data_IF_372923694300
#
_entry.id   IF_372923694300
#
_cell.length_a   1.000
_cell.length_b   1.000
_cell.length_c   1.000
_cell.angle_alpha   90.00
_cell.angle_beta   90.00
_cell.angle_gamma   90.00
#
_symmetry.space_group_name_H-M   'P 1'
#
loop_
_entity.id
_entity.type
_entity.pdbx_description
1 polymer ?
#
# COMPACT_ATOMS: atom_id res chain seq x y z
N UNK A 1 2.30 25.97 16.17
CA UNK A 1 2.63 26.53 17.89
C UNK A 1 0.87 26.50 18.58
N UNK A 2 1.07 25.87 19.36
CA UNK A 2 -0.47 25.37 19.84
C UNK A 2 -0.01 26.17 21.21
N UNK A 3 -1.14 27.20 21.97
CA UNK A 3 -0.96 28.00 23.08
C UNK A 3 -1.34 27.36 23.69
N UNK A 4 -0.66 26.89 24.90
CA UNK A 4 -0.95 26.50 26.29
C UNK A 4 -0.12 25.09 26.83
N UNK A 5 0.91 25.68 27.46
CA UNK A 5 1.67 24.80 28.40
C UNK A 5 2.88 25.24 29.28
N UNK A 6 2.70 26.20 30.06
CA UNK A 6 3.65 27.05 31.06
C UNK A 6 3.56 25.77 32.08
N UNK A 7 3.13 24.72 32.27
CA UNK A 7 2.93 23.76 33.16
C UNK A 7 3.47 22.23 32.67
N UNK A 8 4.08 22.28 31.26
CA UNK A 8 4.16 20.78 31.07
C UNK A 8 5.83 20.31 31.14
N UNK A 9 5.82 19.39 32.03
CA UNK A 9 6.94 18.34 32.31
C UNK A 9 7.84 18.40 31.30
N UNK A 10 7.73 18.22 30.32
CA UNK A 10 8.16 17.67 29.06
C UNK A 10 7.96 18.75 27.88
N UNK A 11 8.87 18.95 27.48
CA UNK A 11 8.79 19.87 26.87
C UNK A 11 9.00 19.27 24.90
N UNK A 12 9.08 18.39 25.19
CA UNK A 12 9.22 17.15 23.91
C UNK A 12 7.88 16.66 23.39
N UNK A 13 7.18 16.64 22.17
CA UNK A 13 5.80 16.52 21.79
C UNK A 13 5.73 15.14 21.67
N UNK A 14 7.04 14.40 21.06
CA UNK A 14 7.43 12.71 21.35
C UNK A 14 7.99 12.38 22.31
N UNK A 15 7.82 10.97 23.17
CA UNK A 15 9.23 10.98 23.70
C UNK A 15 10.12 9.76 23.12
N UNK A 16 10.23 9.82 21.78
CA UNK A 16 11.21 8.67 21.37
C UNK A 16 11.95 9.34 20.38
N UNK A 17 13.36 9.31 19.56
CA UNK A 17 13.80 10.26 18.47
C UNK A 17 13.42 9.46 17.31
N UNK A 18 12.97 10.24 16.33
CA UNK A 18 12.31 9.80 14.74
C UNK A 18 12.60 8.74 14.24
N UNK A 19 14.42 8.24 14.57
CA UNK A 19 14.86 7.13 13.69
C UNK A 19 13.82 5.61 14.68
N UNK A 20 14.12 6.13 15.82
CA UNK A 20 13.69 4.65 16.57
C UNK A 20 12.08 4.30 16.51
N UNK A 21 11.54 5.61 16.57
CA UNK A 21 10.11 5.73 15.84
C UNK A 21 9.58 5.01 14.91
N UNK A 22 10.29 5.55 13.64
CA UNK A 22 10.72 4.93 12.57
C UNK A 22 10.61 2.98 12.06
N UNK A 23 11.84 2.86 13.25
CA UNK A 23 12.17 1.51 13.35
C UNK A 23 10.95 0.41 13.69
N UNK A 24 10.51 1.20 14.79
CA UNK A 24 9.17 0.48 15.72
C UNK A 24 8.05 0.31 14.80
N UNK A 25 7.73 1.62 13.89
CA UNK A 25 6.60 1.17 12.93
C UNK A 25 6.62 0.16 11.91
N UNK A 26 8.08 -0.24 11.33
CA UNK A 26 8.67 -0.67 10.33
C UNK A 26 8.46 -2.33 10.89
N UNK A 27 8.50 -2.28 11.78
CA UNK A 27 8.96 -3.53 12.93
C UNK A 27 7.21 -4.26 13.00
N UNK A 28 6.36 -2.66 13.18
CA UNK A 28 4.89 -3.20 13.60
C UNK A 28 4.04 -3.45 11.97
N UNK A 29 4.69 -3.17 10.96
CA UNK A 29 4.26 -3.22 9.79
C UNK A 29 4.44 -4.79 9.15
N UNK A 30 6.02 -5.26 9.43
CA UNK A 30 6.50 -6.33 8.60
C UNK A 30 6.20 -7.39 9.74
N UNK A 31 5.71 -7.50 11.04
CA UNK A 31 4.96 -7.98 11.93
C UNK A 31 3.71 -8.55 11.64
N UNK A 32 2.82 -7.30 11.36
CA UNK A 32 1.68 -7.40 10.51
C UNK A 32 1.33 -8.39 9.08
N UNK A 33 2.56 -7.75 7.96
CA UNK A 33 2.51 -8.63 7.28
C UNK A 33 2.71 -9.87 7.54
N UNK A 34 3.91 -10.55 8.07
CA UNK A 34 3.36 -12.00 8.56
C UNK A 34 2.35 -13.03 9.64
N UNK A 35 1.66 -11.72 9.93
CA UNK A 35 0.13 -12.25 10.64
C UNK A 35 -0.49 -12.62 9.47
N UNK A 36 -0.62 -11.41 8.57
CA UNK A 36 -1.68 -11.68 7.71
C UNK A 36 -0.98 -12.39 6.29
N UNK A 37 -0.39 -13.11 6.31
CA UNK A 37 0.85 -13.76 5.69
C UNK A 37 -0.30 -14.48 4.49
N UNK A 38 -1.28 -15.16 4.42
CA UNK A 38 -2.40 -15.03 3.79
C UNK A 38 -2.75 -14.58 2.64
N UNK A 39 -3.06 -13.45 2.79
CA UNK A 39 -3.01 -12.35 2.19
C UNK A 39 -2.38 -11.92 1.16
N UNK A 40 -0.89 -11.88 1.20
CA UNK A 40 -0.18 -11.44 0.93
C UNK A 40 0.22 -12.76 -0.50
N UNK A 41 -0.04 -13.74 -0.01
CA UNK A 41 0.37 -15.19 -0.61
C UNK A 41 -1.14 -15.23 -1.92
N UNK A 42 -2.04 -14.90 -1.53
CA UNK A 42 -3.02 -14.98 -2.52
C UNK A 42 -3.13 -13.76 -3.17
N UNK A 43 -2.78 -12.45 -2.70
CA UNK A 43 -2.08 -11.17 -3.73
C UNK A 43 -1.05 -11.42 -4.64
N UNK A 44 0.17 -12.60 -4.52
CA UNK A 44 1.40 -12.88 -5.29
C UNK A 44 0.70 -13.86 -5.96
N UNK A 45 -0.03 -15.07 -5.77
CA UNK A 45 -1.03 -15.89 -6.82
C UNK A 45 -1.30 -15.48 -7.91
N UNK A 46 -2.13 -14.02 -7.70
CA UNK A 46 -3.22 -13.40 -8.23
C UNK A 46 -2.03 -12.82 -9.52
N UNK A 47 -1.04 -12.21 -9.01
CA UNK A 47 -0.31 -11.22 -9.68
C UNK A 47 0.67 -12.28 -10.57
N UNK A 48 1.10 -13.43 -10.50
CA UNK A 48 1.81 -14.31 -11.39
C UNK A 48 0.65 -14.68 -12.30
N UNK A 49 -0.54 -15.30 -12.44
CA UNK A 49 -1.80 -15.28 -12.89
C UNK A 49 -1.87 -14.58 -14.10
N UNK A 50 -2.06 -12.71 -13.39
CA UNK A 50 -2.24 -12.23 -14.48
C UNK A 50 -1.17 -12.15 -15.51
N UNK A 51 0.18 -11.70 -14.55
CA UNK A 51 1.42 -12.07 -15.45
C UNK A 51 1.77 -12.77 -16.57
N UNK A 52 1.23 -14.02 -16.29
CA UNK A 52 1.00 -15.33 -17.23
C UNK A 52 0.16 -15.09 -18.22
N UNK A 53 -0.91 -14.77 -17.73
CA UNK A 53 -1.95 -14.16 -19.26
C UNK A 53 -1.10 -12.99 -19.88
N UNK A 54 -0.87 -11.84 -19.32
CA UNK A 54 -0.36 -10.89 -20.06
C UNK A 54 0.99 -11.59 -21.45
N UNK A 55 1.79 -12.23 -19.77
CA UNK A 55 2.80 -12.89 -21.02
C UNK A 55 1.82 -13.81 -22.32
N UNK A 56 1.07 -14.47 -22.26
CA UNK A 56 0.48 -15.10 -23.11
C UNK A 56 -0.31 -14.61 -24.55
N UNK A 57 -0.89 -13.43 -24.17
CA UNK A 57 -1.69 -12.28 -24.81
C UNK A 57 -0.55 -11.77 -25.75
N UNK A 58 0.00 -11.19 -25.15
CA UNK A 58 1.31 -10.36 -25.34
C UNK A 58 2.46 -10.56 -26.50
N UNK A 59 2.51 -12.45 -26.56
CA UNK A 59 3.74 -12.70 -26.56
C UNK A 59 3.96 -12.51 -28.71
N UNK A 60 3.16 -12.04 -29.45
CA UNK A 60 3.48 -11.63 -30.70
C UNK A 60 3.46 -10.37 -30.82
N UNK A 61 4.03 -9.38 -30.74
CA UNK A 61 4.88 -7.81 -30.78
C UNK A 61 4.56 -6.78 -31.91
N UNK A 62 4.86 -8.14 -33.20
CA UNK A 62 4.85 -7.60 -34.78
C UNK A 62 3.47 -7.65 -35.19
N UNK A 63 3.23 -6.26 -35.26
CA UNK A 63 2.12 -5.71 -35.92
C UNK A 63 1.91 -4.91 -36.81
N UNK A 64 1.22 -5.23 -38.26
CA UNK A 64 1.01 -3.77 -39.18
C UNK A 64 0.09 -3.28 -39.18
N UNK A 65 -0.35 -1.89 -39.48
CA UNK A 65 -1.56 -1.29 -39.52
C UNK A 65 -2.35 -1.21 -39.58
N UNK A 66 -3.22 -2.18 -38.92
CA UNK A 66 -4.64 -2.57 -39.41
C UNK A 66 -6.22 -2.75 -38.11
N UNK A 67 -6.84 -2.21 -38.42
CA UNK A 67 -7.92 -2.56 -37.73
C UNK A 67 -8.35 -3.29 -36.60
N UNK A 68 -8.29 -4.48 -37.17
CA UNK A 68 -8.12 -5.92 -36.00
C UNK A 68 -6.89 -5.47 -35.11
N UNK A 69 -5.78 -5.16 -35.07
CA UNK A 69 -4.77 -4.66 -34.59
C UNK A 69 -4.93 -3.69 -33.32
N UNK A 70 -5.71 -2.66 -33.68
CA UNK A 70 -5.81 -1.36 -32.93
C UNK A 70 -7.00 -2.09 -31.26
N UNK A 71 -7.87 -3.12 -32.27
CA UNK A 71 -9.10 -3.40 -31.47
C UNK A 71 -8.05 -4.69 -30.09
N UNK A 72 -7.08 -5.49 -30.30
CA UNK A 72 -5.88 -5.69 -29.66
C UNK A 72 -5.60 -5.58 -29.02
N UNK A 73 -5.43 -3.98 -28.87
CA UNK A 73 -4.40 -2.85 -28.46
C UNK A 73 -5.17 -2.60 -26.92
N UNK A 74 -6.36 -1.99 -27.83
CA UNK A 74 -7.62 -1.79 -26.60
C UNK A 74 -7.80 -2.29 -25.75
N UNK A 75 -8.25 -4.24 -25.89
CA UNK A 75 -8.59 -4.81 -25.45
C UNK A 75 -7.29 -5.07 -24.40
N UNK A 76 -6.28 -5.03 -24.51
CA UNK A 76 -4.92 -5.15 -23.64
C UNK A 76 -4.37 -3.89 -22.81
N UNK A 77 -5.14 -2.78 -22.92
CA UNK A 77 -5.29 -1.51 -22.26
C UNK A 77 -6.75 -1.78 -21.19
N UNK A 78 -7.40 -2.18 -21.77
CA UNK A 78 -8.35 -2.18 -20.85
C UNK A 78 -8.58 -3.72 -19.91
N UNK A 79 -7.71 -4.54 -20.58
CA UNK A 79 -7.23 -5.14 -19.19
C UNK A 79 -6.25 -5.47 -18.45
N UNK A 80 -5.27 -4.59 -18.93
CA UNK A 80 -4.50 -3.70 -17.46
C UNK A 80 -4.94 -2.76 -16.81
N UNK A 81 -6.46 -1.71 -17.10
CA UNK A 81 -7.69 -1.16 -16.07
C UNK A 81 -8.05 -1.94 -15.42
N UNK A 82 -9.01 -3.28 -15.78
CA UNK A 82 -9.29 -3.92 -14.99
C UNK A 82 -8.37 -4.66 -13.85
N UNK A 83 -7.30 -5.25 -13.93
CA UNK A 83 -6.51 -5.02 -13.25
C UNK A 83 -5.98 -4.36 -12.30
N UNK A 84 -5.76 -3.20 -12.60
CA UNK A 84 -5.37 -2.48 -11.56
C UNK A 84 -6.49 -2.03 -10.60
N UNK A 85 -7.51 -2.32 -10.97
CA UNK A 85 -9.12 -1.91 -10.28
C UNK A 85 -9.38 -3.09 -9.37
N UNK A 86 -9.10 -4.32 -9.80
CA UNK A 86 -9.72 -5.57 -9.24
C UNK A 86 -8.62 -5.85 -8.07
N UNK A 87 -7.10 -5.54 -7.98
CA UNK A 87 -6.20 -5.37 -7.33
C UNK A 87 -6.13 -4.16 -6.13
N UNK A 88 -6.39 -3.48 -6.57
CA UNK A 88 -7.12 -1.69 -5.60
C UNK A 88 -8.18 -2.22 -4.63
N UNK A 89 -9.20 -3.33 -4.55
CA UNK A 89 -10.48 -3.42 -3.83
C UNK A 89 -9.71 -3.74 -2.65
N UNK A 90 -9.18 -5.01 -2.27
CA UNK A 90 -8.52 -5.59 -1.28
C UNK A 90 -7.75 -4.55 -0.57
N UNK A 91 -7.08 -4.09 -1.07
CA UNK A 91 -6.56 -2.84 -0.07
C UNK A 91 -7.04 -1.66 0.21
N UNK A 92 -7.81 -1.23 -0.29
CA UNK A 92 -8.98 -0.61 0.55
C UNK A 92 -9.46 -1.02 1.47
N UNK A 93 -10.18 -1.87 1.37
CA UNK A 93 -11.05 -3.05 3.05
C UNK A 93 -9.62 -3.12 3.73
N UNK A 94 -8.63 -3.75 3.50
CA UNK A 94 -7.46 -3.49 4.90
C UNK A 94 -7.31 -2.22 5.23
N UNK A 95 -6.90 -1.30 4.49
CA UNK A 95 -6.76 0.48 4.70
C UNK A 95 -7.83 0.95 5.70
N UNK A 96 -9.38 0.44 5.35
CA UNK A 96 -10.21 0.71 6.37
C UNK A 96 -10.48 -0.13 7.66
N UNK A 97 -10.05 -1.03 7.78
CA UNK A 97 -9.85 -1.76 8.86
C UNK A 97 -8.70 -0.83 9.84
N UNK A 98 -7.65 -0.95 9.08
CA UNK A 98 -6.51 -0.36 10.06
C UNK A 98 -6.59 1.24 10.45
N UNK A 99 -7.53 1.81 9.87
CA UNK A 99 -8.12 3.38 9.98
C UNK A 99 -8.60 3.71 11.61
N UNK A 100 -9.28 2.85 11.95
CA UNK A 100 -9.68 3.32 13.53
C UNK A 100 -8.15 3.31 14.57
N UNK A 101 -7.79 2.27 14.34
CA UNK A 101 -6.36 2.02 15.01
C UNK A 101 -5.52 2.84 14.63
N UNK A 102 -4.87 3.36 13.49
CA UNK A 102 -4.42 4.73 12.98
C UNK A 102 -5.02 5.99 14.06
N UNK A 103 -6.23 5.90 14.13
CA UNK A 103 -6.55 7.55 14.71
C UNK A 103 -6.36 6.83 16.28
N UNK A 104 -6.98 6.15 16.78
CA UNK A 104 -6.87 5.74 18.27
C UNK A 104 -5.19 6.16 18.76
N UNK A 105 -3.97 5.76 17.81
CA UNK A 105 -2.74 5.75 17.86
C UNK A 105 -1.67 7.08 17.84
N UNK A 106 -2.94 7.59 17.27
CA UNK A 106 -2.49 9.48 16.31
C UNK A 106 -3.09 10.23 17.78
N UNK A 107 -4.19 10.11 18.33
CA UNK A 107 -4.82 10.96 19.34
C UNK A 107 -3.65 10.68 20.72
N UNK A 108 -3.46 9.94 20.93
CA UNK A 108 -2.40 9.34 22.09
C UNK A 108 -1.00 9.62 21.80
N UNK A 109 -0.85 10.55 20.52
CA UNK A 109 0.53 11.17 20.29
C UNK A 109 1.98 10.08 20.37
N UNK A 110 1.49 8.58 19.83
CA UNK A 110 2.40 7.87 20.00
C UNK A 110 3.41 8.20 18.31
N UNK A 111 2.85 8.56 17.61
CA UNK A 111 3.43 8.73 16.27
C UNK A 111 3.20 9.86 15.14
N UNK A 112 3.89 10.58 14.79
CA UNK A 112 3.45 11.28 13.52
C UNK A 112 2.64 10.93 12.56
N UNK A 113 1.86 11.51 11.57
CA UNK A 113 1.37 10.63 10.26
C UNK A 113 2.67 10.17 9.30
N UNK A 114 4.00 10.96 9.51
CA UNK A 114 4.45 10.55 8.08
C UNK A 114 5.44 9.20 8.54
N UNK A 115 5.64 9.08 10.44
CA UNK A 115 6.43 8.15 9.93
C UNK A 115 5.41 6.55 9.73
N UNK A 116 3.55 6.65 9.78
CA UNK A 116 2.77 5.85 9.44
C UNK A 116 2.95 5.40 7.96
N UNK A 117 2.69 6.90 7.22
CA UNK A 117 2.76 6.83 5.60
C UNK A 117 4.17 6.12 4.99
N UNK A 118 5.44 6.71 6.01
CA UNK A 118 6.44 6.23 4.71
C UNK A 118 6.69 4.28 4.49
N UNK A 119 6.25 3.78 6.02
CA UNK A 119 6.43 2.00 5.88
C UNK A 119 5.23 1.67 4.96
N UNK A 120 4.03 2.30 5.31
CA UNK A 120 2.86 2.06 4.44
C UNK A 120 3.36 2.66 2.52
N UNK A 121 3.74 3.10 2.19
CA UNK A 121 4.20 3.53 0.69
C UNK A 121 5.31 2.58 0.63
N UNK A 122 6.21 2.08 0.92
CA UNK A 122 7.58 1.16 1.03
C UNK A 122 6.96 -0.23 0.95
N UNK A 123 6.01 -0.55 1.67
CA UNK A 123 5.88 -2.07 1.63
C UNK A 123 4.70 -2.43 0.46
N UNK A 124 3.97 -1.43 0.21
CA UNK A 124 2.73 -1.55 -0.60
C UNK A 124 3.29 -0.67 -1.85
#
# INVERSE_FOLDING_TARGET
KIPGDEDAICFSKFSLPKWKLFKACLSREFLLMKRNSFVYVFKLSQLVIVSLMAMTVFLRTRMRIDVLHANYYLGALFYGLIILLVDGFPEVSMTIMRLPVFFKQRDLCFYPAWAYAIPATMLK
#
